data_IF_129827022839
#
_entry.id   IF_129827022839
#
_cell.length_a   1.000
_cell.length_b   1.000
_cell.length_c   1.000
_cell.angle_alpha   90.00
_cell.angle_beta   90.00
_cell.angle_gamma   90.00
#
_symmetry.space_group_name_H-M   'P 1'
#
loop_
_entity.id
_entity.type
_entity.pdbx_description
1 polymer ?
#
# COMPACT_ATOMS: atom_id res chain seq x y z
N UNK A 1 -11.39 2.74 10.62
CA UNK A 1 -10.27 2.84 10.02
C UNK A 1 -9.68 3.72 9.08
N UNK A 2 -8.46 4.80 8.85
CA UNK A 2 -8.71 5.35 7.75
C UNK A 2 -7.53 4.77 7.06
N UNK A 3 -7.14 4.83 5.48
CA UNK A 3 -6.08 4.49 4.78
C UNK A 3 -5.07 5.82 4.32
N UNK A 4 -4.40 5.87 4.10
CA UNK A 4 -3.12 6.14 3.33
C UNK A 4 -2.46 5.46 2.41
N UNK A 5 -2.07 6.16 1.11
CA UNK A 5 -1.67 5.55 0.02
C UNK A 5 -0.34 6.80 -0.27
N UNK A 6 0.86 6.32 0.07
CA UNK A 6 1.56 7.34 -0.19
C UNK A 6 2.35 7.11 -1.38
N UNK A 7 2.44 7.93 -2.73
CA UNK A 7 2.73 7.86 -3.56
C UNK A 7 3.64 8.85 -4.40
N UNK A 8 4.22 9.19 -3.44
CA UNK A 8 5.13 10.75 -3.32
C UNK A 8 6.65 9.72 -3.96
N UNK A 9 7.80 10.55 -4.41
CA UNK A 9 9.04 10.86 -4.89
C UNK A 9 9.21 11.20 -6.56
N UNK A 10 10.25 11.52 -6.80
CA UNK A 10 10.46 12.29 -7.91
C UNK A 10 10.14 11.54 -8.94
N UNK A 11 9.95 9.94 -8.87
CA UNK A 11 9.65 8.86 -9.85
C UNK A 11 11.48 9.25 -10.88
N UNK A 12 12.27 9.68 -10.67
CA UNK A 12 13.56 9.64 -11.82
C UNK A 12 14.14 7.98 -12.04
N UNK A 13 13.91 7.55 -10.76
CA UNK A 13 14.25 6.23 -11.41
C UNK A 13 13.72 5.68 -12.46
N UNK A 14 12.52 5.66 -12.95
CA UNK A 14 11.97 5.13 -13.58
C UNK A 14 11.88 6.31 -15.08
N UNK A 15 12.79 7.56 -15.57
CA UNK A 15 12.86 8.35 -16.85
C UNK A 15 13.16 7.36 -17.63
N UNK A 16 13.35 7.35 -18.60
CA UNK A 16 12.01 8.14 -19.16
C UNK A 16 10.93 8.03 -19.18
N UNK A 17 10.52 6.88 -18.62
CA UNK A 17 9.02 6.81 -18.42
C UNK A 17 8.04 7.30 -17.79
N UNK A 18 8.37 8.42 -16.69
CA UNK A 18 7.74 8.80 -15.64
C UNK A 18 8.34 10.53 -16.11
N UNK A 19 8.93 10.85 -17.62
CA UNK A 19 9.38 12.49 -17.71
C UNK A 19 8.34 12.72 -18.04
N UNK A 20 7.00 12.44 -18.17
CA UNK A 20 6.26 12.98 -19.04
C UNK A 20 5.13 13.10 -18.01
N UNK A 21 3.92 14.00 -18.18
CA UNK A 21 3.24 14.82 -17.26
C UNK A 21 1.54 12.98 -16.66
N UNK A 22 2.16 11.75 -17.51
CA UNK A 22 1.50 10.80 -17.20
C UNK A 22 2.00 9.81 -16.54
N UNK A 23 2.68 10.62 -15.13
CA UNK A 23 3.70 9.50 -14.18
C UNK A 23 2.89 8.44 -13.32
N UNK A 24 1.33 9.05 -12.85
CA UNK A 24 0.28 8.44 -11.83
C UNK A 24 -0.27 7.32 -12.92
N UNK A 25 -0.38 7.18 -14.00
CA UNK A 25 -1.41 6.01 -15.06
C UNK A 25 0.78 4.85 -15.12
N UNK A 26 1.39 4.48 -14.89
CA UNK A 26 2.22 4.20 -14.94
C UNK A 26 1.59 2.30 -15.04
N UNK A 27 1.54 2.08 -16.06
CA UNK A 27 0.76 0.46 -16.05
C UNK A 27 1.34 -0.60 -15.17
N UNK A 28 1.02 -1.29 -14.94
CA UNK A 28 1.47 -3.22 -14.64
C UNK A 28 0.38 -3.18 -14.82
N UNK A 29 1.25 -4.67 -15.90
CA UNK A 29 0.32 -5.15 -17.12
C UNK A 29 -1.70 -4.04 -17.58
N UNK A 30 -2.34 -4.56 -16.41
CA UNK A 30 -3.53 -4.35 -17.84
C UNK A 30 -4.44 -3.01 -16.79
N UNK A 31 -3.49 -2.58 -15.67
CA UNK A 31 -4.16 -1.67 -15.18
C UNK A 31 -3.13 -0.50 -14.23
N UNK A 32 -3.43 0.77 -13.68
CA UNK A 32 -2.43 1.85 -13.00
C UNK A 32 -1.97 1.13 -11.72
N UNK A 33 -0.67 1.24 -12.04
CA UNK A 33 0.36 0.93 -10.58
C UNK A 33 -0.45 0.96 -9.42
N UNK A 34 -0.82 2.26 -9.03
CA UNK A 34 -1.69 2.67 -8.07
C UNK A 34 -2.96 2.19 -7.82
N UNK A 35 -3.71 1.06 -8.51
CA UNK A 35 -4.65 0.37 -8.48
C UNK A 35 -4.47 -0.91 -7.33
N UNK A 36 -2.79 -1.36 -7.33
CA UNK A 36 -2.35 -2.27 -5.97
C UNK A 36 -2.41 -1.56 -4.82
N UNK A 37 -1.43 -0.69 -4.62
CA UNK A 37 -1.92 -0.26 -3.24
C UNK A 37 -3.32 0.07 -2.73
N UNK A 38 -3.83 0.62 -3.31
CA UNK A 38 -5.72 0.87 -3.32
C UNK A 38 -6.05 -0.82 -2.67
N UNK A 39 -5.84 -1.17 -3.66
CA UNK A 39 -6.58 -2.84 -3.27
C UNK A 39 -6.35 -3.35 -1.98
N UNK A 40 -5.78 -2.92 -1.14
CA UNK A 40 -4.78 -3.86 -0.06
C UNK A 40 -5.24 -3.15 1.05
N UNK A 41 -6.07 -1.67 0.84
CA UNK A 41 -6.69 -0.89 1.50
C UNK A 41 -8.46 -1.52 1.59
N UNK A 42 -8.58 -1.63 0.59
CA UNK A 42 -9.86 -1.98 0.01
C UNK A 42 -10.05 -3.22 0.44
N UNK A 43 -9.68 -4.41 0.58
CA UNK A 43 -9.38 -5.84 1.10
C UNK A 43 -9.24 -5.66 2.72
N UNK A 44 -8.81 -4.88 3.16
CA UNK A 44 -8.66 -4.51 4.88
C UNK A 44 -10.04 -3.88 5.39
N UNK A 45 -11.26 -3.45 3.91
CA UNK A 45 -12.35 -2.81 4.53
C UNK A 45 -12.08 -1.40 4.51
N UNK A 46 -11.27 -0.71 4.12
CA UNK A 46 -11.31 0.62 4.48
C UNK A 46 -11.84 1.09 3.43
N UNK A 47 -13.00 2.41 3.45
CA UNK A 47 -13.36 2.84 2.88
C UNK A 47 -13.21 4.64 2.33
N UNK A 48 -12.32 5.18 3.57
CA UNK A 48 -11.88 6.60 3.53
C UNK A 48 -10.62 6.21 2.88
N UNK A 49 -9.57 6.92 2.08
CA UNK A 49 -8.50 6.97 1.47
C UNK A 49 -7.90 8.24 0.90
N UNK A 50 -6.70 8.31 1.83
CA UNK A 50 -6.58 9.51 1.62
C UNK A 50 -4.85 9.52 0.35
N UNK A 51 -4.56 9.57 -0.54
CA UNK A 51 -3.89 9.79 -1.80
C UNK A 51 -2.86 11.01 -1.39
N UNK A 52 -1.39 11.02 -0.82
CA UNK A 52 -0.52 12.04 -0.82
C UNK A 52 0.39 11.34 -1.78
N UNK A 53 1.27 12.82 -2.89
CA UNK A 53 1.79 12.51 -3.57
C UNK A 53 2.56 13.99 -3.85
N UNK A 54 3.32 14.16 -4.73
CA UNK A 54 3.75 15.49 -5.38
C UNK A 54 2.92 16.04 -5.70
N UNK A 55 3.16 17.12 -5.56
CA UNK A 55 2.51 18.85 -6.53
C UNK A 55 2.20 18.33 -7.86
N UNK A 56 3.04 18.30 -8.65
CA UNK A 56 3.35 17.80 -9.85
C UNK A 56 2.55 16.61 -10.39
N UNK A 57 2.35 14.94 -9.30
CA UNK A 57 1.68 14.30 -9.73
C UNK A 57 0.10 14.10 -9.04
N UNK A 58 0.22 14.51 -8.14
CA UNK A 58 -1.29 14.54 -7.50
C UNK A 58 -2.55 15.00 -8.54
N UNK A 59 -2.39 16.17 -9.47
CA UNK A 59 -3.69 16.26 -10.23
C UNK A 59 -3.94 15.03 -11.53
N UNK A 60 -2.59 14.12 -11.54
CA UNK A 60 -3.14 12.98 -12.43
C UNK A 60 -3.59 12.24 -11.65
N UNK A 61 -3.46 11.83 -10.22
CA UNK A 61 -4.40 10.93 -9.33
C UNK A 61 -5.61 11.30 -8.97
N UNK A 62 -5.94 12.53 -9.34
CA UNK A 62 -7.40 13.15 -8.85
C UNK A 62 -7.85 12.87 -10.74
N UNK A 63 -7.65 13.24 -11.75
CA UNK A 63 -8.30 12.62 -12.57
C UNK A 63 -8.16 11.29 -12.73
N UNK A 64 -7.19 10.23 -12.44
CA UNK A 64 -7.65 8.72 -12.56
C UNK A 64 -8.60 8.11 -11.71
N UNK A 65 -8.78 8.58 -10.56
CA UNK A 65 -9.27 7.88 -9.23
C UNK A 65 -10.48 8.78 -8.99
N UNK A 66 -11.19 10.20 -9.37
CA UNK A 66 -12.14 10.82 -8.45
C UNK A 66 -11.89 10.96 -7.82
N UNK A 67 -13.25 10.71 -7.13
CA UNK A 67 -13.66 11.08 -6.19
C UNK A 67 -14.19 9.95 -4.98
N UNK A 68 -13.85 8.62 -5.56
CA UNK A 68 -14.09 7.09 -5.46
C UNK A 68 -15.42 6.51 -5.62
N UNK A 69 -16.16 7.15 -6.10
CA UNK A 69 -17.67 6.53 -6.19
C UNK A 69 -17.77 5.45 -6.76
N UNK A 70 -17.00 5.20 -8.10
CA UNK A 70 -17.06 4.37 -8.89
C UNK A 70 -16.74 3.03 -7.86
N UNK A 71 -15.84 3.21 -7.29
CA UNK A 71 -15.14 2.01 -6.06
C UNK A 71 -15.96 1.92 -4.75
N UNK A 72 -17.06 3.10 -4.37
CA UNK A 72 -17.63 2.56 -3.54
C UNK A 72 -16.81 3.11 -2.03
N UNK A 73 -16.13 4.15 -2.54
CA UNK A 73 -15.19 4.58 -1.64
C UNK A 73 -15.00 6.24 -1.23
N UNK A 74 -14.10 6.98 -0.64
CA UNK A 74 -13.90 8.30 -0.62
C UNK A 74 -12.34 8.67 -0.86
N UNK A 75 -12.01 9.17 -1.84
CA UNK A 75 -10.94 9.97 -2.02
C UNK A 75 -11.06 10.80 -1.62
N UNK A 76 -9.64 11.04 -0.62
CA UNK A 76 -9.40 12.71 -0.47
C UNK A 76 -7.78 12.43 -0.92
N UNK A 77 -7.18 14.40 -1.13
CA UNK A 77 -6.03 14.26 -2.04
C UNK A 77 -5.11 15.40 -1.21
N UNK A 78 -3.64 15.33 -0.83
CA UNK A 78 -2.92 15.67 -0.44
C UNK A 78 -1.33 15.61 -0.92
N UNK A 79 -0.78 16.97 -0.86
CA UNK A 79 0.97 17.00 -1.34
C UNK A 79 1.63 16.75 -0.32
N UNK A 80 3.06 16.08 -0.73
CA UNK A 80 3.59 15.97 -0.06
C UNK A 80 5.13 16.55 -0.64
N UNK A 81 4.84 18.07 -0.71
CA UNK A 81 6.35 18.77 -1.59
C UNK A 81 7.77 18.33 -1.54
N UNK A 82 7.93 17.61 -0.53
CA UNK A 82 9.35 16.99 -0.64
C UNK A 82 8.95 15.73 0.03
N UNK A 83 10.31 14.84 -0.13
CA UNK A 83 10.08 13.56 0.36
C UNK A 83 11.25 13.57 1.63
N UNK A 84 10.73 13.70 2.31
CA UNK A 84 10.99 14.17 3.84
C UNK A 84 10.88 12.80 4.91
N UNK A 85 10.62 12.13 4.39
CA UNK A 85 10.14 10.56 4.62
C UNK A 85 8.84 9.87 5.04
N UNK A 86 8.91 8.75 5.04
CA UNK A 86 7.20 7.96 5.16
C UNK A 86 6.67 8.93 6.42
N UNK A 87 7.02 8.79 7.48
CA UNK A 87 6.36 9.23 8.46
C UNK A 87 5.80 10.66 8.56
N UNK A 88 6.23 11.54 7.58
CA UNK A 88 5.49 12.54 6.76
C UNK A 88 4.16 12.38 6.67
N UNK A 89 3.89 11.32 6.00
CA UNK A 89 2.21 10.73 5.93
C UNK A 89 1.35 11.27 7.13
N UNK A 90 1.87 10.81 8.05
CA UNK A 90 1.08 11.02 8.90
C UNK A 90 0.45 12.63 10.01
N UNK A 91 1.90 13.17 9.41
CA UNK A 91 1.50 14.77 9.59
C UNK A 91 0.18 15.30 8.77
N UNK A 92 0.68 15.15 7.63
CA UNK A 92 0.20 15.60 6.29
C UNK A 92 -1.00 15.19 6.56
N UNK A 93 -1.45 13.66 6.92
CA UNK A 93 -3.03 13.35 6.74
C UNK A 93 -3.53 13.47 8.54
N UNK A 94 -2.99 14.06 9.33
CA UNK A 94 -3.37 14.37 10.60
C UNK A 94 -4.93 14.61 10.61
N UNK A 95 -5.29 15.56 9.45
CA UNK A 95 -6.56 16.70 9.28
C UNK A 95 -7.64 15.30 9.17
N UNK A 96 -7.14 14.29 8.17
CA UNK A 96 -8.16 13.39 7.44
C UNK A 96 -8.17 12.27 8.46
N UNK A 97 -6.81 11.74 9.65
CA UNK A 97 -6.86 10.77 10.17
C UNK A 97 -7.81 10.91 11.41
N UNK A 98 -7.57 12.08 11.85
CA UNK A 98 -8.86 12.86 12.81
C UNK A 98 -8.43 11.65 14.18
N UNK A 99 -9.41 11.20 14.87
CA UNK A 99 -9.40 10.28 15.96
C UNK A 99 -9.17 8.83 15.18
N UNK A 100 -9.42 8.29 14.10
CA UNK A 100 -9.05 7.09 13.92
C UNK A 100 -7.89 6.33 13.89
N UNK A 101 -8.16 5.22 13.69
CA UNK A 101 -6.56 4.57 13.21
C UNK A 101 -6.18 4.56 11.81
N UNK A 102 -5.07 4.28 11.41
CA UNK A 102 -5.04 4.54 10.08
C UNK A 102 -4.23 3.25 9.78
N UNK A 103 -4.10 2.71 8.35
CA UNK A 103 -3.12 1.98 7.38
C UNK A 103 -2.66 3.20 6.55
N UNK A 104 -0.87 2.73 6.42
CA UNK A 104 -0.18 3.59 5.36
C UNK A 104 0.31 2.57 4.25
N UNK A 105 0.00 2.46 3.40
CA UNK A 105 0.71 1.29 2.23
C UNK A 105 1.24 2.49 0.94
N UNK A 106 2.77 1.88 0.66
CA UNK A 106 3.51 2.61 -0.28
C UNK A 106 2.93 2.57 -1.34
N UNK A 107 2.89 3.35 -2.56
CA UNK A 107 2.37 3.62 -3.64
C UNK A 107 2.91 2.59 -4.97
N UNK A 108 4.05 2.35 -4.68
CA UNK A 108 4.48 0.91 -5.52
C UNK A 108 5.14 -0.07 -4.99
N UNK A 109 4.25 -0.44 -3.81
CA UNK A 109 4.03 -1.97 -3.70
C UNK A 109 2.98 -2.94 -4.45
N UNK A 110 3.23 -4.28 -4.25
CA UNK A 110 1.93 -5.12 -4.71
C UNK A 110 2.21 -6.21 -3.90
N UNK A 111 1.44 -6.44 -3.39
CA UNK A 111 1.25 -8.01 -2.60
C UNK A 111 0.19 -8.92 -3.21
N UNK A 112 0.56 -10.36 -3.24
CA UNK A 112 -0.56 -10.89 -3.56
C UNK A 112 0.35 -12.15 -2.72
N UNK A 113 -0.79 -13.00 -2.43
CA UNK A 113 -1.01 -14.53 -1.55
C UNK A 113 -2.37 -14.71 -1.01
N UNK A 114 -2.31 -15.97 -0.91
CA UNK A 114 -3.22 -16.60 -0.18
C UNK A 114 -3.77 -16.24 1.22
N UNK A 115 -4.87 -15.95 1.81
CA UNK A 115 -5.19 -15.65 3.13
C UNK A 115 -4.75 -13.65 3.71
N UNK A 116 -4.65 -13.52 2.53
CA UNK A 116 -4.03 -11.53 2.64
C UNK A 116 -5.06 -11.27 3.07
N UNK A 117 -6.37 -11.52 2.82
CA UNK A 117 -7.65 -10.08 3.13
C UNK A 117 -7.61 -10.73 4.77
N UNK A 118 -7.09 -11.77 5.22
CA UNK A 118 -7.55 -12.26 6.93
C UNK A 118 -6.44 -11.56 7.73
N UNK A 119 -5.02 -11.64 6.94
CA UNK A 119 -4.39 -10.62 7.77
C UNK A 119 -4.21 -9.24 8.31
N UNK A 120 -5.16 -8.98 6.76
CA UNK A 120 -5.40 -7.24 6.64
C UNK A 120 -6.02 -6.57 7.72
N UNK A 121 -7.28 -8.22 7.85
CA UNK A 121 -8.21 -7.40 9.06
C UNK A 121 -8.21 -7.62 10.32
N UNK A 122 -6.98 -9.13 11.17
CA UNK A 122 -6.55 -9.46 12.03
C UNK A 122 -5.70 -8.06 12.25
N UNK A 123 -4.89 -7.31 11.73
CA UNK A 123 -3.86 -5.67 11.25
C UNK A 123 -5.06 -4.77 12.10
N UNK A 124 -6.39 -4.69 11.30
CA UNK A 124 -7.32 -3.76 11.80
C UNK A 124 -7.42 -3.59 13.12
N UNK A 125 -7.89 -4.98 13.45
CA UNK A 125 -8.59 -5.43 14.79
C UNK A 125 -7.35 -5.00 15.67
N UNK A 126 -6.06 -5.41 15.71
CA UNK A 126 -5.35 -5.15 16.29
C UNK A 126 -5.03 -3.78 16.56
N UNK A 127 -5.14 -2.95 15.89
CA UNK A 127 -4.89 -1.66 16.00
C UNK A 127 -6.09 -0.63 16.22
N UNK A 128 -7.22 -1.11 16.21
CA UNK A 128 -8.80 -0.76 16.49
C UNK A 128 -9.02 -0.83 18.19
N UNK A 129 -8.87 -2.19 18.39
CA UNK A 129 -9.09 -2.80 19.49
C UNK A 129 -8.35 -3.37 20.76
N UNK A 130 -6.93 -3.85 20.56
CA UNK A 130 -5.48 -3.94 21.04
C UNK A 130 -4.62 -2.43 21.20
N UNK A 131 -5.14 -1.17 20.66
CA UNK A 131 -4.04 -0.33 20.11
C UNK A 131 -2.63 -0.65 19.82
N UNK A 132 -2.48 -2.06 19.14
CA UNK A 132 -1.40 -2.36 18.70
C UNK A 132 -1.07 -2.28 17.34
N UNK A 133 0.08 -1.71 16.77
CA UNK A 133 0.78 -1.56 15.60
C UNK A 133 0.33 -2.62 14.98
N UNK A 134 0.81 -3.28 13.96
CA UNK A 134 1.29 -4.71 12.97
C UNK A 134 1.86 -3.78 11.65
N UNK A 135 3.18 -4.71 11.64
CA UNK A 135 3.96 -4.43 10.21
C UNK A 135 4.21 -5.69 9.89
N UNK A 136 4.19 -5.94 8.23
CA UNK A 136 5.09 -7.47 7.96
C UNK A 136 6.19 -7.62 7.14
N UNK A 137 6.62 -8.72 7.64
CA UNK A 137 7.93 -8.89 7.40
C UNK A 137 8.08 -9.96 6.30
N UNK A 138 8.92 -9.88 5.18
CA UNK A 138 8.60 -10.66 3.93
C UNK A 138 10.59 -10.77 4.27
N UNK A 139 10.46 -12.40 4.10
CA UNK A 139 12.18 -12.63 3.19
C UNK A 139 12.85 -12.63 2.20
N UNK A 140 14.11 -12.24 1.77
CA UNK A 140 14.64 -11.35 0.81
C UNK A 140 16.12 -11.80 1.03
N UNK A 141 16.76 -12.01 0.09
CA UNK A 141 18.06 -11.85 -0.65
C UNK A 141 18.89 -11.18 -0.03
N UNK A 142 18.54 -9.73 -0.15
CA UNK A 142 18.98 -8.62 0.13
C UNK A 142 18.48 -7.24 0.84
N UNK A 143 18.66 -7.81 2.16
CA UNK A 143 18.00 -6.82 2.96
C UNK A 143 18.22 -5.69 3.77
N UNK A 144 19.69 -5.49 3.68
CA UNK A 144 20.86 -4.31 3.38
C UNK A 144 20.00 -3.20 3.44
N UNK A 145 18.83 -3.46 2.46
CA UNK A 145 18.31 -1.96 1.20
C UNK A 145 17.15 -1.82 2.62
N UNK A 146 16.44 -2.55 3.14
CA UNK A 146 15.41 -2.32 4.18
C UNK A 146 15.63 -1.99 5.03
N UNK A 147 14.19 -1.70 5.72
CA UNK A 147 13.98 -1.82 7.47
C UNK A 147 14.21 -3.08 7.36
N UNK A 148 15.01 -3.99 8.35
CA UNK A 148 15.42 -5.31 8.81
C UNK A 148 14.55 -5.70 9.97
N UNK A 149 14.04 -6.60 10.91
CA UNK A 149 12.84 -7.46 11.58
C UNK A 149 14.18 -8.02 12.24
N UNK A 150 14.75 -8.04 13.60
CA UNK A 150 15.26 -9.19 14.27
C UNK A 150 14.99 -9.96 15.31
N UNK A 151 14.28 -11.45 14.93
CA UNK A 151 13.73 -12.12 16.01
C UNK A 151 14.28 -13.10 17.18
N UNK A 152 13.76 -12.95 17.98
CA UNK A 152 14.26 -14.19 19.12
C UNK A 152 13.74 -15.42 18.54
N UNK A 153 13.93 -16.85 19.64
CA UNK A 153 13.70 -18.52 18.80
C UNK A 153 12.24 -18.23 19.15
N UNK A 154 11.62 -17.27 19.99
CA UNK A 154 9.92 -18.04 20.10
C UNK A 154 9.43 -17.02 18.80
N UNK A 155 10.05 -15.73 17.67
CA UNK A 155 9.38 -15.34 16.81
C UNK A 155 9.00 -13.78 17.52
N UNK A 156 9.28 -13.84 18.31
CA UNK A 156 9.09 -12.23 18.94
C UNK A 156 9.80 -11.07 18.22
N UNK A 157 9.44 -10.17 17.99
CA UNK A 157 10.79 -9.07 17.26
C UNK A 157 11.24 -8.39 18.76
N UNK A 158 12.83 -9.00 18.47
CA UNK A 158 13.79 -7.88 19.30
C UNK A 158 14.17 -5.99 18.72
N UNK A 159 14.71 -5.86 17.32
CA UNK A 159 14.83 -5.11 16.72
C UNK A 159 14.04 -4.96 15.10
N UNK A 160 14.36 -3.64 15.28
CA UNK A 160 14.19 -3.20 13.98
C UNK A 160 15.17 -2.14 13.36
N UNK A 161 15.97 -2.09 12.04
CA UNK A 161 17.02 -1.54 11.81
C UNK A 161 16.81 -1.18 10.45
N UNK A 162 17.07 0.63 10.17
CA UNK A 162 16.67 1.22 9.13
C UNK A 162 18.12 0.83 8.06
N UNK A 163 18.13 -0.20 7.02
CA UNK A 163 19.15 0.12 6.40
C UNK A 163 20.53 -0.83 6.49
N UNK A 164 20.55 -1.63 7.53
CA UNK A 164 21.67 -2.24 8.25
C UNK A 164 22.89 -2.58 7.13
N UNK A 165 23.89 -2.22 7.56
CA UNK A 165 25.33 -2.83 6.93
C UNK A 165 25.35 -4.09 7.25
N UNK A 166 24.74 -4.72 8.27
CA UNK A 166 25.05 -5.87 8.78
C UNK A 166 23.68 -6.52 9.43
N UNK A 167 22.83 -6.98 8.59
CA UNK A 167 21.52 -7.31 8.75
C UNK A 167 21.48 -8.97 9.45
N UNK A 168 20.69 -8.51 10.66
CA UNK A 168 20.84 -9.65 11.86
C UNK A 168 19.47 -10.63 11.21
N UNK A 169 18.84 -10.35 9.94
CA UNK A 169 18.29 -11.20 9.54
C UNK A 169 17.75 -11.34 8.02
N UNK A 170 16.99 -12.30 7.58
CA UNK A 170 16.55 -11.62 6.14
C UNK A 170 15.14 -11.24 6.27
N UNK A 171 14.53 -10.82 7.11
CA UNK A 171 13.10 -10.17 6.80
C UNK A 171 13.13 -8.76 7.05
N UNK A 172 12.60 -8.06 5.42
CA UNK A 172 12.34 -6.83 5.25
C UNK A 172 11.40 -6.54 5.93
N UNK A 173 11.10 -5.36 6.18
CA UNK A 173 9.71 -4.90 6.52
C UNK A 173 9.38 -4.28 5.33
N UNK A 174 8.11 -4.70 5.26
CA UNK A 174 7.59 -4.01 3.63
C UNK A 174 6.48 -2.78 3.81
N UNK A 175 6.73 -1.86 2.72
CA UNK A 175 5.43 -1.11 2.61
C UNK A 175 4.15 -0.60 2.51
N UNK A 176 3.80 -1.84 4.48
CA UNK A 176 2.32 -2.14 4.32
C UNK A 176 2.46 -1.77 6.31
N UNK A 177 1.64 -0.80 6.77
CA UNK A 177 1.60 -0.61 8.57
C UNK A 177 0.53 -0.50 8.90
N UNK A 178 0.05 -0.94 9.69
CA UNK A 178 -1.11 -0.30 10.53
C UNK A 178 -1.14 0.35 11.81
N UNK A 179 -1.35 1.01 12.06
CA UNK A 179 -1.25 1.73 13.70
C UNK A 179 -2.89 2.19 13.88
N UNK A 180 -2.41 2.22 15.67
CA UNK A 180 -3.55 3.11 16.36
C UNK A 180 -3.37 4.56 16.23
N UNK A 181 -4.18 5.35 16.56
CA UNK A 181 -4.39 7.25 15.98
C UNK A 181 -3.16 7.76 16.90
N UNK A 182 -2.72 7.15 17.96
CA UNK A 182 -1.38 7.52 18.43
C UNK A 182 0.04 7.98 17.64
N UNK A 183 -0.11 7.21 16.29
CA UNK A 183 0.75 7.04 15.86
C UNK A 183 1.40 8.84 14.86
N UNK A 184 0.05 9.24 14.69
CA UNK A 184 -0.02 10.89 14.73
C UNK A 184 0.56 11.64 15.71
N UNK A 185 0.60 11.63 17.17
CA UNK A 185 1.21 11.86 18.15
C UNK A 185 2.64 11.34 17.83
N UNK A 186 3.38 10.13 17.43
CA UNK A 186 4.64 9.73 17.29
C UNK A 186 5.42 10.28 16.36
N UNK A 187 4.52 10.83 14.80
CA UNK A 187 5.29 11.14 13.49
C UNK A 187 5.65 12.80 14.32
N UNK A 188 5.17 13.09 14.93
CA UNK A 188 5.28 15.13 15.00
C UNK A 188 6.81 14.72 16.23
N UNK A 189 7.02 13.73 16.96
CA UNK A 189 7.77 13.81 18.07
C UNK A 189 9.26 13.24 17.55
N UNK A 190 9.48 12.23 16.37
CA UNK A 190 10.49 11.56 16.22
C UNK A 190 11.42 12.55 15.59
N UNK A 191 12.74 12.54 15.65
CA UNK A 191 14.14 13.26 14.79
C UNK A 191 13.80 13.12 13.70
N UNK A 192 14.79 13.77 12.50
CA UNK A 192 14.97 13.63 11.03
C UNK A 192 16.39 12.79 11.30
N UNK A 193 16.50 11.31 10.40
CA UNK A 193 18.20 10.47 10.67
C UNK A 193 18.61 11.03 10.38
N UNK A 194 20.29 10.84 10.06
CA UNK A 194 21.00 11.17 9.38
C UNK A 194 21.04 11.67 7.80
N UNK A 195 19.81 11.44 7.20
CA UNK A 195 19.67 11.67 6.00
C UNK A 195 18.50 12.55 5.88
N UNK A 196 18.09 13.13 6.71
CA UNK A 196 17.36 14.53 6.97
C UNK A 196 15.75 13.84 6.86
N UNK A 197 15.65 12.59 7.08
CA UNK A 197 13.97 12.05 6.52
C UNK A 197 13.28 11.60 8.25
N UNK A 198 12.09 11.82 8.11
CA UNK A 198 11.39 10.99 9.01
C UNK A 198 11.09 9.75 9.10
N UNK A 199 11.59 8.54 9.58
CA UNK A 199 11.81 7.27 9.03
C UNK A 199 11.00 6.32 9.81
N UNK A 200 10.18 5.81 9.14
CA UNK A 200 9.05 4.73 9.38
C UNK A 200 9.24 3.94 10.36
N UNK A 201 10.80 3.48 9.86
CA UNK A 201 11.41 2.69 11.09
C UNK A 201 11.67 3.24 12.57
N UNK A 202 11.81 4.35 12.61
CA UNK A 202 12.00 5.13 13.80
C UNK A 202 10.63 5.12 14.70
N UNK A 203 9.27 5.41 13.91
CA UNK A 203 7.87 5.15 14.30
C UNK A 203 7.88 3.65 14.62
N UNK A 204 8.61 2.73 13.90
CA UNK A 204 8.44 1.15 14.73
C UNK A 204 8.85 0.75 15.83
N UNK A 205 10.41 1.34 16.01
CA UNK A 205 11.38 0.89 16.97
C UNK A 205 10.26 2.07 18.26
N UNK A 206 9.57 2.86 18.44
CA UNK A 206 8.77 3.24 18.82
C UNK A 206 8.04 2.50 19.59
N UNK A 207 7.03 1.95 18.60
CA UNK A 207 5.71 1.26 19.22
C UNK A 207 6.37 -0.56 19.98
N UNK A 208 7.66 -0.84 19.05
CA UNK A 208 8.18 -2.06 19.89
C UNK A 208 8.36 -1.65 20.77
N UNK A 209 9.65 -0.60 21.51
CA UNK A 209 9.82 -0.35 22.39
C UNK A 209 8.72 -0.13 23.92
N UNK A 210 7.50 0.05 23.46
CA UNK A 210 6.28 -0.13 24.33
C UNK A 210 5.66 -1.61 24.43
N UNK A 211 5.62 -2.33 24.00
CA UNK A 211 5.53 -3.38 23.50
C UNK A 211 4.40 -3.94 22.71
N UNK A 212 4.21 -2.62 21.77
CA UNK A 212 3.07 -2.63 21.07
C UNK A 212 2.99 -2.80 19.37
N UNK A 213 4.30 -3.16 19.23
CA UNK A 213 4.54 -3.46 17.87
C UNK A 213 4.50 -5.32 17.82
N UNK A 214 4.02 -5.77 16.25
CA UNK A 214 3.61 -7.67 16.34
C UNK A 214 4.06 -7.25 14.58
N UNK A 215 5.20 -7.76 14.36
CA UNK A 215 5.78 -7.98 13.41
C UNK A 215 5.07 -9.31 12.67
N UNK A 216 4.08 -9.44 11.59
CA UNK A 216 3.47 -10.56 11.12
C UNK A 216 4.81 -11.41 9.18
N UNK A 217 4.37 -12.54 9.67
CA UNK A 217 5.30 -12.59 8.49
C UNK A 217 5.08 -13.17 7.24
N UNK A 218 5.17 -12.75 6.42
CA UNK A 218 4.59 -13.40 4.54
C UNK A 218 5.30 -14.54 4.77
N UNK A 219 4.53 -15.62 4.76
CA UNK A 219 5.03 -16.95 4.19
C UNK A 219 5.89 -16.97 2.39
N UNK A 220 6.00 -18.32 2.49
CA UNK A 220 6.03 -18.47 0.87
C UNK A 220 4.60 -18.73 0.75
N UNK A 221 4.72 -18.60 -0.79
CA UNK A 221 3.49 -18.82 -1.48
C UNK A 221 2.68 -17.01 -1.72
N UNK A 222 3.71 -16.10 -0.73
CA UNK A 222 3.58 -14.48 -1.15
C UNK A 222 4.56 -14.39 -2.20
N UNK A 223 3.79 -13.30 -2.59
CA UNK A 223 4.35 -12.53 -3.37
C UNK A 223 4.70 -10.64 -3.15
N UNK A 224 5.95 -10.18 -2.65
CA UNK A 224 5.90 -8.98 -2.49
C UNK A 224 7.25 -8.48 -3.65
N UNK A 225 6.34 -7.30 -4.39
CA UNK A 225 7.37 -6.66 -5.48
C UNK A 225 6.93 -5.39 -5.29
N UNK A 226 8.35 -4.54 -5.44
CA UNK A 226 8.49 -3.28 -5.90
C UNK A 226 8.02 -2.63 -7.25
N UNK A 227 7.77 -1.67 -7.81
CA UNK A 227 7.82 -1.06 -9.45
C UNK A 227 8.43 0.03 -9.46
N UNK A 228 10.01 0.02 -8.19
CA UNK A 228 11.07 1.38 -8.11
C UNK A 228 12.25 1.56 -9.20
N UNK A 229 12.00 0.17 -10.27
CA UNK A 229 12.94 0.19 -11.01
C UNK A 229 12.13 0.11 -12.26
N UNK A 230 13.04 -0.20 -13.62
CA UNK A 230 12.75 -0.48 -14.77
C UNK A 230 12.25 -2.03 -14.62
N UNK A 231 13.50 -2.79 -14.22
CA UNK A 231 13.26 -4.32 -13.96
C UNK A 231 12.42 -4.92 -13.26
N UNK A 232 12.04 -4.00 -11.64
CA UNK A 232 11.20 -4.40 -10.95
C UNK A 232 9.91 -4.41 -11.96
N UNK A 233 9.56 -3.26 -12.52
CA UNK A 233 8.34 -2.97 -13.04
C UNK A 233 7.97 -3.98 -13.80
N UNK A 234 8.91 -4.07 -14.75
CA UNK A 234 8.35 -5.07 -15.95
C UNK A 234 8.80 -6.49 -15.01
N UNK A 235 9.32 -7.41 -13.79
CA UNK A 235 8.64 -8.35 -13.64
C UNK A 235 7.66 -8.21 -12.75
N UNK A 236 7.31 -7.23 -12.16
CA UNK A 236 5.51 -7.12 -11.42
C UNK A 236 4.75 -7.52 -12.71
N UNK A 237 4.77 -6.38 -13.98
CA UNK A 237 3.56 -7.11 -14.62
C UNK A 237 3.82 -8.27 -15.03
N UNK A 238 5.04 -9.24 -15.87
CA UNK A 238 5.09 -10.05 -16.33
C UNK A 238 4.16 -11.29 -14.74
N UNK A 239 4.92 -11.01 -13.71
CA UNK A 239 4.30 -11.32 -12.65
C UNK A 239 2.70 -11.49 -12.41
N UNK A 240 1.69 -10.20 -12.95
CA UNK A 240 0.77 -10.13 -12.53
C UNK A 240 -0.04 -11.27 -13.76
N UNK A 241 0.62 -10.84 -15.00
CA UNK A 241 0.13 -11.37 -16.39
C UNK A 241 -0.01 -12.74 -16.21
N UNK A 242 0.90 -13.67 -15.32
CA UNK A 242 1.08 -14.70 -15.58
C UNK A 242 -0.18 -15.43 -14.61
N UNK A 243 -0.28 -14.68 -13.65
CA UNK A 243 -1.35 -14.79 -12.57
C UNK A 243 -3.13 -15.40 -13.08
N UNK A 244 -2.93 -13.80 -13.87
CA UNK A 244 -4.14 -13.20 -13.99
C UNK A 244 -4.87 -14.57 -15.58
N UNK A 245 -3.46 -14.16 -16.32
CA UNK A 245 -4.27 -15.72 -17.64
C UNK A 245 -4.66 -16.48 -17.09
N UNK A 246 -3.41 -17.67 -15.94
CA UNK A 246 -3.75 -18.71 -15.73
C UNK A 246 -4.98 -19.24 -14.73
N UNK A 247 -5.46 -18.02 -13.70
CA UNK A 247 -6.74 -18.40 -13.11
C UNK A 247 -8.17 -17.79 -13.70
N UNK A 248 -7.83 -16.81 -14.67
CA UNK A 248 -8.95 -15.92 -15.44
C UNK A 248 -9.44 -15.28 -14.25
N UNK A 249 -9.23 -14.68 -12.98
CA UNK A 249 -9.71 -13.60 -12.26
C UNK A 249 -8.22 -12.58 -11.93
N UNK A 250 -8.72 -11.47 -11.84
CA UNK A 250 -8.01 -10.43 -12.00
C UNK A 250 -7.12 -10.03 -10.57
N UNK A 251 -5.96 -9.23 -10.45
CA UNK A 251 -5.34 -8.95 -9.35
C UNK A 251 -5.77 -7.08 -9.08
N UNK A 252 -5.98 -7.54 -7.85
CA UNK A 252 -6.39 -5.62 -7.82
C UNK A 252 -7.49 -4.76 -8.82
N UNK A 253 -8.06 -5.43 -9.21
CA UNK A 253 -9.48 -5.04 -9.49
C UNK A 253 -10.68 -4.59 -8.35
N UNK A 254 -10.10 -2.79 -8.66
CA UNK A 254 -10.92 -2.27 -7.77
C UNK A 254 -12.29 -2.24 -7.57
N UNK A 255 -13.18 -2.47 -8.48
CA UNK A 255 -14.48 -2.51 -9.52
C UNK A 255 -14.85 -4.10 -8.44
N UNK A 256 -14.46 -4.91 -9.15
CA UNK A 256 -14.99 -6.42 -8.37
C UNK A 256 -14.94 -6.45 -6.58
N UNK A 257 -13.37 -5.94 -6.16
CA UNK A 257 -13.20 -5.70 -4.68
C UNK A 257 -14.69 -4.89 -4.08
N UNK A 258 -14.80 -4.05 -4.88
CA UNK A 258 -15.92 -2.88 -4.26
C UNK A 258 -17.56 -4.00 -4.27
N UNK A 259 -17.50 -4.30 -5.69
CA UNK A 259 -18.64 -5.21 -5.95
C UNK A 259 -19.03 -6.30 -4.54
N UNK A 260 -17.88 -7.03 -4.75
CA UNK A 260 -17.71 -8.62 -3.48
C UNK A 260 -18.12 -7.85 -2.27
N UNK A 261 -17.76 -6.51 -2.03
CA UNK A 261 -18.00 -6.05 -0.30
C UNK A 261 -19.04 -5.85 -0.33
N UNK A 262 -20.38 -5.44 -1.36
CA UNK A 262 -21.14 -4.98 -1.63
C UNK A 262 -21.74 -3.38 -1.40
N UNK A 263 -19.85 -2.56 -1.74
CA UNK A 263 -19.94 -1.26 -1.64
C UNK A 263 -20.55 -0.49 -2.53
N UNK A 264 -20.64 -1.58 -4.28
CA UNK A 264 -21.37 -1.04 -5.53
C UNK A 264 -22.24 -2.32 -5.71
N UNK A 265 -23.72 -1.59 -6.31
CA UNK A 265 -24.01 -2.85 -6.98
C UNK A 265 -23.95 -3.20 -8.45
N UNK A 266 -24.96 -3.99 -9.12
CA UNK A 266 -24.61 -4.70 -10.45
C UNK A 266 -25.16 -3.66 -11.33
N UNK A 267 -26.43 -2.33 -11.06
CA UNK A 267 -26.12 -1.74 -11.76
C UNK A 267 -24.96 -0.17 -11.89
N UNK A 268 -24.46 0.01 -10.64
CA UNK A 268 -23.02 0.63 -10.73
C UNK A 268 -21.43 -0.01 -11.58
N UNK A 269 -21.54 -1.01 -11.26
CA UNK A 269 -20.66 -2.34 -12.07
C UNK A 269 -20.52 -2.29 -13.08
N UNK A 270 -22.00 -2.03 -13.76
CA UNK A 270 -22.02 -2.14 -15.15
C UNK A 270 -21.90 -0.77 -16.14
N UNK A 271 -22.50 0.32 -15.54
CA UNK A 271 -22.12 1.47 -15.67
C UNK A 271 -20.48 1.80 -15.89
N UNK A 272 -19.63 1.40 -14.82
CA UNK A 272 -18.25 1.47 -15.06
C UNK A 272 -17.05 0.55 -15.91
N UNK A 273 -17.98 -0.70 -16.05
CA UNK A 273 -17.53 -1.44 -17.04
C UNK A 273 -17.89 -1.14 -18.62
N UNK A 274 -18.84 -0.21 -18.71
CA UNK A 274 -19.49 0.03 -20.43
C UNK A 274 -18.36 0.88 -21.48
N UNK A 275 -17.50 1.97 -20.58
CA UNK A 275 -16.80 2.68 -21.26
C UNK A 275 -15.89 1.75 -21.85
N UNK A 276 -15.29 0.43 -21.38
CA UNK A 276 -14.19 -0.50 -21.28
C UNK A 276 -14.71 -1.67 -21.84
N UNK A 277 -15.73 -1.96 -22.22
CA UNK A 277 -16.89 -3.22 -22.60
C UNK A 277 -15.86 -3.74 -24.21
N UNK A 278 -15.21 -2.59 -24.63
CA UNK A 278 -14.40 -3.10 -26.08
C UNK A 278 -12.93 -3.96 -25.66
N UNK A 279 -11.96 -3.61 -24.33
CA UNK A 279 -11.33 -4.40 -23.86
C UNK A 279 -11.46 -5.64 -23.43
N UNK A 280 -10.42 -6.61 -22.36
CA UNK A 280 -10.66 -7.60 -21.82
C UNK A 280 -11.12 -6.93 -20.22
N UNK A 281 -10.45 -5.88 -19.82
CA UNK A 281 -11.20 -5.58 -18.49
C UNK A 281 -12.27 -5.50 -18.58
N UNK A 282 -13.17 -4.82 -19.24
CA UNK A 282 -14.65 -4.08 -19.03
C UNK A 282 -15.51 -5.74 -19.08
N UNK A 283 -15.27 -6.15 -19.86
CA UNK A 283 -15.60 -7.69 -20.73
C UNK A 283 -15.59 -8.63 -19.28
N UNK A 284 -14.17 -8.82 -18.66
CA UNK A 284 -14.41 -9.03 -16.86
C UNK A 284 -15.21 -8.76 -16.39
N UNK A 285 -15.60 -7.23 -15.89
CA UNK A 285 -16.43 -6.82 -14.94
C UNK A 285 -18.09 -7.33 -15.75
N UNK A 286 -17.93 -7.34 -16.64
CA UNK A 286 -19.13 -7.58 -17.15
C UNK A 286 -19.82 -9.04 -16.59
N UNK A 287 -19.01 -9.77 -17.08
CA UNK A 287 -19.01 -11.92 -16.45
C UNK A 287 -19.19 -11.63 -14.89
N UNK A 288 -18.83 -10.73 -13.82
CA UNK A 288 -19.20 -11.10 -12.65
C UNK A 288 -20.76 -10.89 -12.13
N UNK A 289 -21.48 -9.53 -13.19
CA UNK A 289 -22.46 -9.56 -12.85
C UNK A 289 -23.51 -10.83 -13.67
N UNK A 290 -23.53 -11.36 -14.42
CA UNK A 290 -23.60 -12.75 -15.30
C UNK A 290 -23.45 -13.84 -14.49
N UNK A 291 -23.03 -14.00 -13.52
CA UNK A 291 -22.39 -15.56 -12.83
C UNK A 291 -23.96 -15.40 -11.29
#
# INVERSE_FOLDING_TARGET
MKGIVLAGGSGTRLYPITKGDESPANPVYDKPMIFYPVSVLMLAGIREILIISTPQDLPGFRRLLGDGSDYGVRFEYAEQPSPDGLAQAFIIGERFIGDDSVCLVLGDNIFYGQSFTRMLKEAVDKAENEQKATVFGYYVNDPERYGVAEFDADGNVLSIEEKPKEPKSNYAVVGLYFYPNKVVGVAKNIKPSARGELEITTVNQWFLKDGELKVQLLGRGFAWLDTGTHDSLSEASTFVEVIEKRQGLKVACLEEIAFKQGWIDEKRLEQVALPMIKNQYGQYLMRLINK
#
